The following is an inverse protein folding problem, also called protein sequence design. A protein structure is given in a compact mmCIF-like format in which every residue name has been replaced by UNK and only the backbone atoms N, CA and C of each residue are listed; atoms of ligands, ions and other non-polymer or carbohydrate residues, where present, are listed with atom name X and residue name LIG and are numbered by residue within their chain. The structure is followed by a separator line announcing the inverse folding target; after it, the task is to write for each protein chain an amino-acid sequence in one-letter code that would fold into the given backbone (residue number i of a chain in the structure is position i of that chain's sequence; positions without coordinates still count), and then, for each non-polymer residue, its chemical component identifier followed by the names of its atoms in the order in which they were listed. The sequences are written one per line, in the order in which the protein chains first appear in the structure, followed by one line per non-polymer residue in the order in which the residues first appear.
data_IF_462319720222
#
_entry.id   IF_462319720222
#
_cell.length_a   1.000
_cell.length_b   1.000
_cell.length_c   1.000
_cell.angle_alpha   90.00
_cell.angle_beta   90.00
_cell.angle_gamma   90.00
#
_symmetry.space_group_name_H-M   'P 1'
#
loop_
_entity.id
_entity.type
_entity.pdbx_description
1 polymer ?
#
# COMPACT_ATOMS: atom_id res chain seq x y z
N UNK A 1 14.47 -20.33 -18.14
CA UNK A 1 13.60 -18.87 -18.72
C UNK A 1 14.01 -17.95 -18.13
N UNK A 2 14.78 -16.93 -18.93
CA UNK A 2 15.03 -15.70 -18.17
C UNK A 2 14.33 -14.69 -17.74
N UNK A 3 14.97 -14.28 -16.20
CA UNK A 3 13.84 -13.34 -15.56
C UNK A 3 13.61 -12.24 -16.27
N UNK A 4 12.45 -11.45 -16.58
CA UNK A 4 11.63 -9.93 -16.93
C UNK A 4 10.87 -9.87 -15.82
N UNK A 5 11.19 -8.36 -15.55
CA UNK A 5 10.21 -7.73 -14.92
C UNK A 5 9.09 -7.53 -15.22
N UNK A 6 8.10 -8.23 -14.41
CA UNK A 6 6.71 -8.24 -14.43
C UNK A 6 5.54 -7.49 -15.35
N UNK A 7 6.25 -5.81 -15.17
CA UNK A 7 5.30 -5.02 -15.45
C UNK A 7 6.22 -4.99 -16.66
N UNK A 8 7.27 -5.11 -17.35
CA UNK A 8 8.31 -5.04 -18.52
C UNK A 8 7.08 -6.25 -19.01
N UNK A 9 6.99 -7.37 -18.84
CA UNK A 9 6.22 -8.63 -19.38
C UNK A 9 5.24 -8.90 -19.80
N UNK A 10 4.62 -7.90 -18.90
CA UNK A 10 2.96 -7.16 -18.89
C UNK A 10 2.79 -6.62 -19.81
N UNK A 11 3.95 -5.54 -20.10
CA UNK A 11 3.23 -4.42 -20.97
C UNK A 11 3.23 -4.65 -22.34
N UNK A 12 4.69 -5.78 -22.48
CA UNK A 12 5.08 -6.50 -24.03
C UNK A 12 3.97 -7.52 -24.60
N UNK A 13 3.12 -8.21 -23.16
CA UNK A 13 2.57 -8.91 -23.48
C UNK A 13 0.73 -8.00 -24.41
N UNK A 14 0.82 -7.34 -23.29
CA UNK A 14 -0.45 -6.22 -24.09
C UNK A 14 -0.14 -5.68 -25.64
N UNK A 15 1.08 -5.43 -26.01
CA UNK A 15 1.48 -4.72 -26.65
C UNK A 15 1.37 -5.43 -28.17
N UNK A 16 2.25 -6.76 -27.74
CA UNK A 16 2.86 -7.80 -29.13
C UNK A 16 1.74 -8.66 -29.13
N UNK A 17 0.65 -8.94 -28.25
CA UNK A 17 -0.37 -10.11 -28.19
C UNK A 17 -1.83 -9.72 -27.90
N UNK A 18 -2.45 -8.89 -26.90
CA UNK A 18 -3.61 -8.64 -26.63
C UNK A 18 -3.96 -7.52 -27.36
N UNK A 19 -3.46 -6.09 -27.39
CA UNK A 19 -3.71 -5.17 -28.40
C UNK A 19 -4.36 -5.52 -30.07
N UNK A 20 -3.01 -5.89 -30.48
CA UNK A 20 -3.53 -6.86 -31.90
C UNK A 20 -4.63 -7.69 -32.29
N UNK A 21 -4.80 -8.67 -30.93
CA UNK A 21 -5.73 -9.29 -31.04
C UNK A 21 -7.12 -9.01 -30.79
N UNK A 22 -7.07 -7.73 -30.03
CA UNK A 22 -8.40 -6.71 -29.96
C UNK A 22 -8.60 -6.46 -31.21
N UNK A 23 -7.86 -5.89 -31.35
CA UNK A 23 -7.86 -4.90 -32.89
C UNK A 23 -8.45 -5.83 -34.05
N UNK A 24 -7.44 -6.96 -34.12
CA UNK A 24 -8.02 -7.74 -35.22
C UNK A 24 -10.03 -8.31 -34.99
N UNK A 25 -10.21 -8.86 -34.13
CA UNK A 25 -11.65 -9.99 -33.69
C UNK A 25 -12.10 -9.05 -32.97
N UNK A 26 -12.08 -7.81 -32.34
CA UNK A 26 -13.03 -6.80 -32.07
C UNK A 26 -13.01 -5.54 -32.43
N UNK A 27 -12.76 -5.04 -33.60
CA UNK A 27 -12.91 -3.73 -33.92
C UNK A 27 -13.68 -2.91 -33.71
N UNK A 28 -13.49 -1.55 -32.70
CA UNK A 28 -13.64 -0.43 -31.97
C UNK A 28 -14.42 -0.93 -30.91
N UNK A 29 -13.94 -1.82 -30.43
CA UNK A 29 -14.01 -2.41 -28.78
C UNK A 29 -13.20 -1.02 -28.39
N UNK A 30 -14.19 -0.12 -27.32
CA UNK A 30 -13.35 0.73 -26.18
C UNK A 30 -12.98 -0.33 -25.12
N UNK A 31 -11.65 -0.32 -24.35
CA UNK A 31 -11.42 -0.70 -23.30
C UNK A 31 -10.22 0.16 -22.32
N UNK A 32 -9.84 -0.31 -21.32
CA UNK A 32 -8.48 0.32 -20.88
C UNK A 32 -7.39 -1.23 -20.48
N UNK A 33 -6.47 -0.99 -20.57
CA UNK A 33 -5.75 -2.22 -19.80
C UNK A 33 -4.76 -1.72 -19.19
N UNK A 34 -4.03 -2.74 -18.32
CA UNK A 34 -3.18 -2.36 -16.99
C UNK A 34 -2.29 -3.49 -16.70
N UNK A 35 -1.62 -3.39 -15.47
CA UNK A 35 -1.69 -4.31 -14.38
C UNK A 35 -1.90 -3.39 -12.89
N UNK A 36 -2.28 -3.52 -12.23
CA UNK A 36 -3.71 -3.39 -11.25
C UNK A 36 -4.27 -3.78 -10.24
N UNK A 37 -3.68 -5.43 -10.09
CA UNK A 37 -4.57 -5.88 -9.42
C UNK A 37 -3.89 -6.82 -8.39
N UNK A 38 -2.39 -6.69 -8.02
CA UNK A 38 -1.80 -7.39 -7.32
C UNK A 38 -0.34 -7.78 -7.36
N UNK A 39 0.63 -7.90 -7.04
CA UNK A 39 2.32 -8.36 -7.03
C UNK A 39 3.09 -7.58 -6.57
N UNK A 40 4.13 -8.20 -6.48
CA UNK A 40 5.34 -7.17 -6.42
C UNK A 40 5.93 -6.39 -7.60
N UNK A 41 5.18 -6.94 -8.83
CA UNK A 41 5.72 -6.63 -10.04
C UNK A 41 5.11 -5.22 -9.95
N UNK A 42 4.00 -4.35 -9.64
CA UNK A 42 3.31 -3.17 -9.28
C UNK A 42 4.76 -2.04 -8.62
N UNK A 43 5.43 -2.81 -7.44
CA UNK A 43 6.13 -1.57 -7.38
C UNK A 43 8.01 -1.76 -7.94
N UNK A 44 8.14 -2.42 -8.70
CA UNK A 44 9.35 -3.18 -8.95
C UNK A 44 10.22 -3.71 -8.33
N UNK A 45 8.99 -5.05 -7.39
CA UNK A 45 9.93 -5.70 -6.34
C UNK A 45 10.33 -7.04 -6.33
N UNK A 46 9.55 -7.18 -7.86
CA UNK A 46 9.62 -8.84 -8.24
C UNK A 46 10.91 -9.26 -8.50
N UNK A 47 11.02 -10.70 -8.42
CA UNK A 47 12.74 -11.05 -8.34
C UNK A 47 12.41 -12.84 -9.52
N UNK A 48 13.47 -13.38 -9.57
CA UNK A 48 13.49 -14.52 -10.30
C UNK A 48 12.83 -15.47 -9.68
N UNK A 49 12.80 -15.19 -7.62
CA UNK A 49 11.81 -15.94 -7.19
C UNK A 49 10.17 -15.99 -7.18
N UNK A 50 9.66 -14.53 -8.13
CA UNK A 50 8.57 -14.37 -7.99
C UNK A 50 7.20 -15.08 -8.93
N UNK A 51 8.33 -15.86 -9.74
CA UNK A 51 7.93 -16.84 -11.19
C UNK A 51 7.33 -17.84 -10.54
N UNK A 52 7.34 -18.69 -9.15
CA UNK A 52 7.03 -19.20 -8.60
C UNK A 52 5.74 -19.47 -8.64
N UNK A 53 4.82 -18.02 -8.11
CA UNK A 53 3.17 -18.20 -8.26
C UNK A 53 2.77 -16.52 -8.80
N UNK A 54 1.50 -16.42 -9.32
CA UNK A 54 0.98 -15.26 -9.57
C UNK A 54 1.80 -14.36 -10.48
N UNK A 55 2.83 -14.85 -11.11
CA UNK A 55 3.44 -14.08 -12.06
C UNK A 55 3.50 -14.83 -13.70
N UNK A 56 3.04 -14.01 -14.63
CA UNK A 56 3.58 -14.62 -15.61
C UNK A 56 3.29 -13.30 -16.92
N UNK A 57 2.88 -13.92 -18.03
CA UNK A 57 2.05 -13.14 -19.19
C UNK A 57 0.60 -12.93 -18.28
N UNK A 58 0.67 -11.83 -17.90
CA UNK A 58 -0.83 -11.38 -17.39
C UNK A 58 -1.76 -9.73 -17.73
N UNK A 59 -2.54 -9.65 -17.67
CA UNK A 59 -2.60 -8.14 -18.28
C UNK A 59 -4.22 -8.19 -17.51
N UNK A 60 -5.12 -7.11 -17.24
CA UNK A 60 -6.11 -6.59 -16.47
C UNK A 60 -6.39 -5.81 -17.66
N UNK A 61 -7.55 -6.34 -18.38
CA UNK A 61 -8.80 -5.51 -19.16
C UNK A 61 -9.83 -5.42 -18.83
N UNK A 62 -10.50 -3.95 -18.59
CA UNK A 62 -11.62 -3.45 -18.70
C UNK A 62 -12.35 -2.60 -19.46
N UNK A 63 -13.75 -3.06 -19.26
CA UNK A 63 -14.51 -2.56 -20.19
C UNK A 63 -15.87 -1.72 -19.84
N UNK A 64 -16.83 -0.99 -20.74
CA UNK A 64 -17.72 -0.22 -19.91
C UNK A 64 -18.96 -0.94 -19.94
N UNK A 65 -18.89 -1.47 -20.99
CA UNK A 65 -20.59 -3.18 -21.23
C UNK A 65 -20.03 -4.50 -20.28
N UNK A 66 -20.64 -4.36 -19.16
CA UNK A 66 -20.30 -5.81 -19.04
C UNK A 66 -20.96 -7.23 -19.51
N UNK A 67 -21.68 -6.79 -20.67
CA UNK A 67 -22.05 -8.13 -21.89
C UNK A 67 -20.70 -8.19 -22.71
N UNK A 68 -19.66 -7.32 -22.13
CA UNK A 68 -18.31 -7.65 -23.07
C UNK A 68 -17.47 -8.39 -22.35
N UNK A 69 -17.73 -8.70 -21.38
CA UNK A 69 -16.67 -9.68 -20.38
C UNK A 69 -16.41 -11.08 -20.76
N UNK A 70 -17.98 -11.55 -20.93
CA UNK A 70 -17.96 -13.27 -21.41
C UNK A 70 -17.31 -13.43 -22.67
N UNK A 71 -17.73 -13.18 -23.95
CA UNK A 71 -16.96 -12.97 -25.35
C UNK A 71 -16.10 -12.92 -25.11
N UNK A 72 -14.75 -11.49 -24.57
CA UNK A 72 -13.30 -11.54 -24.29
C UNK A 72 -12.55 -12.66 -23.68
N UNK A 73 -13.28 -12.85 -22.81
CA UNK A 73 -12.99 -14.31 -22.21
C UNK A 73 -12.69 -15.76 -23.27
N UNK A 74 -13.74 -16.18 -23.48
CA UNK A 74 -14.11 -16.90 -24.82
C UNK A 74 -12.96 -16.52 -25.93
N UNK A 75 -12.53 -15.75 -26.52
CA UNK A 75 -11.92 -15.29 -27.44
C UNK A 75 -10.73 -15.53 -26.98
N UNK A 76 -9.96 -14.74 -25.59
CA UNK A 76 -8.79 -15.26 -24.89
C UNK A 76 -8.47 -16.53 -24.79
N UNK A 77 -9.46 -17.78 -24.79
CA UNK A 77 -9.34 -18.64 -24.23
C UNK A 77 -9.07 -19.13 -25.39
N UNK A 78 -9.16 -19.17 -26.77
CA UNK A 78 -9.22 -19.44 -27.96
C UNK A 78 -8.15 -19.17 -28.59
N UNK A 79 -7.64 -18.05 -28.93
CA UNK A 79 -6.69 -17.28 -29.41
C UNK A 79 -5.44 -16.84 -28.68
N UNK A 80 -5.06 -16.66 -27.36
CA UNK A 80 -3.68 -16.86 -26.59
C UNK A 80 -3.27 -17.52 -27.19
N UNK A 81 -1.74 -17.50 -27.24
CA UNK A 81 -0.41 -18.24 -27.43
C UNK A 81 -0.13 -19.16 -26.57
N UNK A 82 0.38 -20.55 -26.69
CA UNK A 82 0.77 -21.10 -25.75
C UNK A 82 1.81 -20.76 -24.76
N UNK A 83 2.90 -20.02 -25.42
CA UNK A 83 4.00 -19.23 -25.19
C UNK A 83 4.51 -17.68 -25.61
N UNK A 84 4.50 -17.05 -24.01
CA UNK A 84 5.20 -15.25 -24.95
C UNK A 84 6.31 -15.55 -24.02
N UNK A 85 7.82 -15.10 -24.77
CA UNK A 85 8.98 -14.73 -24.03
C UNK A 85 9.38 -15.85 -23.37
N UNK A 86 9.24 -16.85 -23.91
CA UNK A 86 9.20 -18.57 -23.14
C UNK A 86 8.24 -18.74 -22.10
N UNK A 87 7.63 -18.03 -21.57
CA UNK A 87 6.99 -18.11 -20.39
C UNK A 87 5.49 -18.81 -21.11
N UNK A 88 5.10 -19.47 -20.30
CA UNK A 88 3.51 -19.80 -20.64
C UNK A 88 2.81 -18.88 -20.35
N UNK A 89 1.42 -18.83 -21.03
CA UNK A 89 0.23 -17.79 -20.96
C UNK A 89 -0.87 -18.64 -19.85
N UNK A 90 -0.82 -19.84 -19.71
CA UNK A 90 -1.40 -20.66 -19.10
C UNK A 90 -0.93 -20.59 -17.37
N UNK A 91 -1.90 -20.99 -16.39
CA UNK A 91 -1.25 -21.53 -15.37
C UNK A 91 -2.68 -22.34 -14.41
N UNK A 92 -1.68 -23.10 -13.56
CA UNK A 92 -1.85 -23.96 -12.42
C UNK A 92 -2.78 -23.26 -10.85
N UNK A 93 -3.53 -24.00 -10.44
CA UNK A 93 -3.88 -23.42 -9.02
C UNK A 93 -4.82 -23.34 -8.67
N UNK A 94 -5.67 -23.95 -9.36
CA UNK A 94 -7.60 -24.01 -8.75
C UNK A 94 -7.97 -22.93 -8.41
N UNK A 95 -9.17 -22.29 -8.25
CA UNK A 95 -9.84 -21.43 -7.68
C UNK A 95 -9.47 -21.03 -6.33
N UNK A 96 -8.70 -21.38 -5.49
CA UNK A 96 -8.59 -21.14 -4.30
C UNK A 96 -6.89 -19.89 -4.82
N UNK A 97 -6.38 -20.14 -5.46
CA UNK A 97 -5.28 -19.02 -6.06
C UNK A 97 -5.30 -18.54 -6.84
N UNK A 98 -4.64 -17.20 -6.50
CA UNK A 98 -5.25 -15.97 -7.48
C UNK A 98 -5.18 -15.98 -9.12
N UNK A 99 -4.08 -16.44 -9.18
CA UNK A 99 -3.72 -17.05 -10.83
C UNK A 99 -2.89 -18.52 -10.47
N UNK A 100 -1.93 -18.71 -9.58
CA UNK A 100 -1.18 -19.50 -9.50
C UNK A 100 -0.03 -20.16 -10.19
N UNK A 101 0.88 -21.32 -10.26
CA UNK A 101 1.82 -21.34 -10.87
C UNK A 101 1.92 -21.16 -13.12
N UNK A 102 2.90 -20.55 -13.51
CA UNK A 102 2.57 -20.52 -15.16
C UNK A 102 3.18 -22.15 -15.12
N UNK A 103 2.58 -22.41 -16.43
CA UNK A 103 2.10 -23.81 -17.09
C UNK A 103 1.65 -24.16 -17.93
N UNK A 104 2.15 -24.48 -18.93
CA UNK A 104 1.46 -24.70 -20.65
C UNK A 104 0.38 -26.01 -20.29
N UNK A 105 0.09 -26.60 -19.40
CA UNK A 105 -1.35 -27.37 -19.39
C UNK A 105 -2.11 -26.59 -17.79
N UNK A 106 -1.68 -25.42 -17.99
CA UNK A 106 -2.61 -25.01 -17.00
C UNK A 106 -4.07 -24.17 -17.94
N UNK A 107 -5.24 -23.63 -16.98
CA UNK A 107 -6.23 -24.31 -17.64
C UNK A 107 -6.78 -22.33 -17.88
N UNK A 108 -6.32 -21.91 -17.15
CA UNK A 108 -6.62 -20.66 -16.97
C UNK A 108 -5.87 -19.79 -17.74
N UNK A 109 -5.91 -18.27 -18.30
CA UNK A 109 -4.86 -17.56 -19.14
C UNK A 109 -4.88 -16.29 -17.74
N UNK A 110 -3.17 -16.02 -17.66
CA UNK A 110 -3.24 -14.54 -16.99
C UNK A 110 -4.03 -13.47 -17.12
N UNK A 111 -5.28 -13.08 -18.40
CA UNK A 111 -5.87 -12.03 -18.70
C UNK A 111 -7.35 -12.00 -17.55
N UNK A 112 -7.26 -11.10 -16.85
CA UNK A 112 -8.44 -10.79 -16.09
C UNK A 112 -9.49 -9.88 -17.15
N UNK A 113 -10.60 -9.75 -17.05
CA UNK A 113 -11.71 -9.22 -17.82
C UNK A 113 -12.37 -8.52 -16.99
N UNK A 114 -13.18 -7.69 -16.71
CA UNK A 114 -13.88 -7.08 -15.96
C UNK A 114 -14.77 -5.60 -16.62
N UNK A 115 -15.86 -5.51 -16.13
CA UNK A 115 -16.36 -3.68 -16.32
C UNK A 115 -15.61 -2.96 -15.29
N UNK A 116 -15.27 -1.90 -15.56
CA UNK A 116 -14.33 -0.90 -14.85
C UNK A 116 -15.23 -0.40 -13.43
N UNK A 117 -16.49 -0.53 -13.49
CA UNK A 117 -17.18 0.23 -12.09
C UNK A 117 -17.13 -0.72 -11.46
N UNK A 118 -17.65 -2.42 -11.62
CA UNK A 118 -17.79 -3.71 -10.93
C UNK A 118 -16.22 -3.86 -10.38
N UNK A 119 -15.77 -4.11 -11.70
CA UNK A 119 -13.75 -4.28 -10.28
C UNK A 119 -13.36 -2.96 -9.90
N UNK A 120 -14.00 -1.96 -9.64
CA UNK A 120 -13.43 -0.91 -8.80
C UNK A 120 -14.11 -1.24 -7.35
N UNK A 121 -15.28 -1.41 -7.58
CA UNK A 121 -16.27 -1.35 -6.54
C UNK A 121 -15.79 -3.22 -5.62
N UNK A 122 -15.60 -3.95 -6.41
CA UNK A 122 -14.45 -5.77 -5.92
C UNK A 122 -13.67 -4.88 -5.20
N UNK A 123 -13.13 -4.27 -5.56
CA UNK A 123 -11.13 -4.11 -4.98
C UNK A 123 -11.55 -2.51 -4.34
N UNK A 124 -11.90 -1.86 -4.05
CA UNK A 124 -12.64 -0.73 -2.81
C UNK A 124 -13.40 -0.45 -1.77
N UNK A 125 -14.49 -1.30 -2.41
CA UNK A 125 -15.55 -1.32 -1.99
C UNK A 125 -16.80 0.02 -1.93
N UNK A 126 -15.89 1.17 -3.09
CA UNK A 126 -16.39 1.75 -3.78
C UNK A 126 -16.36 2.05 -5.14
N UNK A 127 -16.87 3.31 -5.95
CA UNK A 127 -16.41 3.47 -7.21
C UNK A 127 -15.74 5.12 -7.45
N UNK A 128 -14.54 5.31 -7.31
CA UNK A 128 -14.03 6.37 -7.35
C UNK A 128 -14.36 7.40 -8.49
N UNK A 129 -14.90 7.07 -9.69
CA UNK A 129 -15.96 7.70 -10.77
C UNK A 129 -16.69 8.50 -10.16
N UNK A 130 -17.64 8.23 -9.06
CA UNK A 130 -18.17 9.27 -8.09
C UNK A 130 -17.47 10.34 -7.47
N UNK A 131 -16.06 10.51 -7.20
CA UNK A 131 -15.70 11.02 -5.77
C UNK A 131 -15.03 9.94 -5.12
N UNK A 132 -14.11 10.61 -4.07
CA UNK A 132 -13.77 9.90 -3.02
C UNK A 132 -14.33 10.55 -1.55
N UNK A 133 -15.07 10.16 -0.75
CA UNK A 133 -15.55 10.58 0.66
C UNK A 133 -13.94 10.49 1.56
N UNK A 134 -14.21 11.28 2.50
CA UNK A 134 -13.54 10.93 3.66
C UNK A 134 -13.52 9.34 4.83
N UNK A 135 -15.00 8.80 4.60
CA UNK A 135 -14.87 7.59 4.97
C UNK A 135 -14.06 6.47 3.92
N UNK A 136 -14.42 6.64 2.64
CA UNK A 136 -13.90 6.01 1.67
C UNK A 136 -12.25 5.96 1.85
N UNK A 137 -11.46 6.90 1.75
CA UNK A 137 -10.11 7.14 2.14
C UNK A 137 -10.05 6.43 3.80
N UNK A 138 -10.62 6.33 4.79
CA UNK A 138 -10.40 6.06 5.73
C UNK A 138 -10.60 4.28 6.03
N UNK A 139 -11.60 3.94 4.68
CA UNK A 139 -11.69 2.56 4.55
C UNK A 139 -11.00 2.08 3.70
N UNK A 140 -10.44 2.15 3.14
CA UNK A 140 -9.34 1.58 2.15
C UNK A 140 -7.64 1.85 2.74
N UNK A 141 -7.30 0.28 2.66
CA UNK A 141 -5.90 -0.20 2.69
C UNK A 141 -5.26 0.96 2.05
N UNK A 142 -3.82 1.26 2.90
CA UNK A 142 -2.70 1.62 1.42
C UNK A 142 -2.32 0.55 0.98
N UNK A 143 -2.22 -0.64 1.33
CA UNK A 143 -1.43 -1.27 0.16
C UNK A 143 -3.02 -1.51 -1.49
N UNK A 144 -3.94 -1.58 -1.00
CA UNK A 144 -4.99 -1.06 -2.38
C UNK A 144 -4.59 0.38 -2.99
N UNK A 145 -4.22 1.50 -2.36
CA UNK A 145 -3.88 2.08 -3.26
C UNK A 145 -2.26 2.29 -3.81
N UNK A 146 -1.40 1.64 -2.95
CA UNK A 146 -0.15 1.37 -3.91
C UNK A 146 -0.69 0.75 -5.08
N UNK A 147 -1.35 -1.05 -4.75
CA UNK A 147 -1.64 -1.20 -5.80
C UNK A 147 -1.97 -0.81 -7.20
N UNK A 148 -2.54 0.29 -6.97
CA UNK A 148 -3.71 0.62 -7.97
C UNK A 148 -3.01 2.18 -8.77
N UNK A 149 -1.85 2.70 -7.69
CA UNK A 149 -1.19 4.02 -8.15
C UNK A 149 -0.02 3.45 -8.49
N UNK A 150 0.38 2.42 -8.36
CA UNK A 150 1.65 1.81 -8.37
C UNK A 150 2.13 1.20 -9.90
N UNK A 151 1.05 0.33 -9.99
CA UNK A 151 1.05 -0.57 -10.96
C UNK A 151 1.07 0.82 -12.55
N UNK A 152 0.65 0.22 -13.64
CA UNK A 152 1.02 0.38 -15.15
C UNK A 152 -0.37 0.67 -15.98
N UNK A 153 -0.74 1.87 -16.34
CA UNK A 153 -1.53 1.69 -17.38
C UNK A 153 -1.47 1.70 -18.74
N UNK A 154 -1.45 0.54 -19.42
CA UNK A 154 -0.69 0.13 -20.94
C UNK A 154 -1.88 0.87 -22.32
N UNK A 155 -3.36 0.98 -22.22
CA UNK A 155 -3.89 1.73 -23.26
C UNK A 155 -5.30 2.40 -22.12
N UNK A 156 -6.32 3.27 -22.91
CA UNK A 156 -7.22 3.89 -21.84
C UNK A 156 -8.01 4.74 -22.73
N UNK A 157 -8.92 3.59 -23.14
CA UNK A 157 -9.66 3.93 -24.77
C UNK A 157 -11.31 3.62 -23.84
N UNK A 158 -11.26 3.96 -22.71
CA UNK A 158 -12.30 4.56 -21.55
C UNK A 158 -12.55 6.20 -21.83
N UNK A 159 -12.03 6.99 -22.61
CA UNK A 159 -12.29 8.25 -22.46
C UNK A 159 -11.54 8.39 -21.05
N UNK A 160 -10.29 7.60 -20.60
CA UNK A 160 -9.06 8.34 -20.04
C UNK A 160 -9.74 8.15 -18.26
N UNK A 161 -11.13 7.30 -17.81
CA UNK A 161 -11.41 7.05 -16.98
C UNK A 161 -10.54 6.22 -15.87
N UNK A 162 -9.80 5.24 -16.39
CA UNK A 162 -8.69 4.55 -15.56
C UNK A 162 -7.86 5.45 -15.20
N UNK A 163 -6.77 6.64 -16.08
CA UNK A 163 -6.02 7.44 -15.70
C UNK A 163 -6.82 8.64 -14.37
N UNK A 164 -8.08 8.74 -14.88
CA UNK A 164 -8.81 9.66 -14.07
C UNK A 164 -8.96 8.86 -12.35
N UNK A 165 -9.32 7.70 -12.16
CA UNK A 165 -9.58 7.23 -11.27
C UNK A 165 -8.34 7.03 -10.75
N UNK A 166 -6.94 6.62 -10.99
CA UNK A 166 -5.63 6.89 -10.12
C UNK A 166 -5.25 8.27 -10.16
N UNK A 167 -5.83 9.41 -10.96
CA UNK A 167 -5.00 10.64 -10.24
C UNK A 167 -6.18 11.12 -9.23
N UNK A 168 -7.05 10.73 -8.72
CA UNK A 168 -8.20 10.70 -7.62
C UNK A 168 -7.72 10.12 -6.61
N UNK A 169 -6.96 9.09 -6.96
CA UNK A 169 -6.40 7.75 -5.98
C UNK A 169 -4.80 8.27 -5.57
N UNK A 170 -4.62 9.43 -5.81
CA UNK A 170 -3.06 9.44 -6.11
C UNK A 170 -2.21 10.05 -4.76
N UNK A 171 -3.05 10.73 -4.28
CA UNK A 171 -3.18 10.87 -2.20
C UNK A 171 -4.03 11.71 -1.96
N UNK A 172 -4.15 11.83 -0.66
CA UNK A 172 -5.00 11.68 0.40
C UNK A 172 -5.27 13.45 0.22
N UNK A 173 -6.52 13.82 0.38
CA UNK A 173 -6.81 15.31 0.59
C UNK A 173 -5.80 16.01 2.42
N UNK A 174 -5.86 16.91 2.53
CA UNK A 174 -5.12 17.44 3.68
C UNK A 174 -5.89 17.00 4.45
N UNK A 175 -6.72 17.49 4.52
CA UNK A 175 -7.52 16.88 6.41
C UNK A 175 -7.24 15.46 6.80
N UNK A 176 -7.98 14.65 5.70
CA UNK A 176 -7.58 13.01 6.01
C UNK A 176 -6.42 12.83 6.04
N UNK A 177 -5.21 13.61 5.47
CA UNK A 177 -4.11 13.04 5.87
C UNK A 177 -3.08 13.66 7.19
N UNK A 178 -3.70 14.84 7.26
CA UNK A 178 -3.48 14.97 8.84
C UNK A 178 -4.34 14.23 9.93
N UNK A 179 -4.93 13.47 9.96
CA UNK A 179 -6.19 12.52 10.45
C UNK A 179 -5.15 11.61 10.66
N UNK A 180 -4.42 10.65 9.74
CA UNK A 180 -4.37 9.57 9.25
C UNK A 180 -2.79 9.88 10.35
N UNK A 181 -1.73 10.79 9.75
CA UNK A 181 -0.47 11.13 10.20
C UNK A 181 -0.44 11.48 11.55
N UNK A 182 -1.62 12.12 12.00
CA UNK A 182 -1.83 12.23 13.93
C UNK A 182 -2.35 10.89 14.46
N UNK A 183 -3.37 10.17 14.09
CA UNK A 183 -3.21 8.88 14.55
C UNK A 183 -2.02 7.52 14.23
N UNK A 184 -0.92 7.75 13.46
CA UNK A 184 0.45 7.21 13.65
C UNK A 184 1.27 7.78 14.69
N UNK A 185 1.48 9.42 14.78
CA UNK A 185 2.00 9.78 15.85
C UNK A 185 1.36 9.41 17.34
N UNK A 186 0.16 9.49 17.16
CA UNK A 186 -0.42 8.79 18.36
C UNK A 186 0.07 7.55 18.60
N UNK A 187 -0.07 6.14 17.70
CA UNK A 187 0.56 5.04 17.98
C UNK A 187 2.04 5.21 18.65
N UNK A 188 2.84 5.82 18.20
CA UNK A 188 4.10 5.98 18.55
C UNK A 188 4.47 6.50 19.82
N UNK A 189 3.60 7.39 20.45
CA UNK A 189 3.39 8.41 21.22
C UNK A 189 2.65 7.11 22.70
N UNK A 190 2.06 6.59 22.30
CA UNK A 190 1.47 5.12 23.20
C UNK A 190 2.28 4.12 23.37
N UNK A 191 3.28 3.94 22.50
CA UNK A 191 4.63 2.68 22.99
C UNK A 191 6.04 3.11 23.18
N UNK A 192 6.44 4.74 22.72
CA UNK A 192 7.99 4.83 22.75
C UNK A 192 8.60 4.78 24.11
N UNK A 193 7.75 5.02 24.87
CA UNK A 193 8.47 5.05 26.78
C UNK A 193 8.18 3.55 26.83
N UNK A 194 7.37 2.62 26.70
CA UNK A 194 7.85 1.22 26.47
C UNK A 194 8.77 0.32 26.27
N UNK A 195 9.69 1.14 25.80
CA UNK A 195 10.81 0.19 24.75
C UNK A 195 11.52 0.69 26.47
N UNK A 196 11.88 1.40 26.83
CA UNK A 196 12.69 1.62 27.82
C UNK A 196 12.23 1.04 29.29
N UNK A 197 10.78 1.30 29.67
CA UNK A 197 10.11 0.34 30.60
C UNK A 197 10.39 -0.98 30.56
N UNK A 198 10.69 -1.76 29.49
CA UNK A 198 11.35 -3.29 29.56
C UNK A 198 12.44 -3.53 29.58
N UNK A 199 13.21 -2.37 28.95
CA UNK A 199 14.46 -2.63 29.43
C UNK A 199 14.76 -2.21 30.98
N UNK A 200 14.09 -2.29 31.61
CA UNK A 200 14.37 -1.40 32.98
C UNK A 200 14.45 -2.37 34.05
N UNK A 201 13.11 -3.21 33.61
CA UNK A 201 13.04 -4.13 34.62
C UNK A 201 14.08 -5.85 33.74
N UNK A 202 14.59 -5.40 32.91
CA UNK A 202 15.46 -6.42 32.37
C UNK A 202 15.17 -7.61 30.99
N UNK A 203 13.80 -6.50 30.81
CA UNK A 203 13.01 -7.73 29.52
C UNK A 203 13.43 -7.39 28.31
N UNK A 204 14.70 -7.83 27.72
CA UNK A 204 15.61 -7.29 26.79
C UNK A 204 14.35 -7.90 25.35
N UNK A 205 13.83 -8.75 25.54
CA UNK A 205 12.79 -9.31 24.30
C UNK A 205 11.79 -8.53 24.19
N UNK A 206 11.03 -7.97 25.24
CA UNK A 206 10.24 -7.36 25.35
C UNK A 206 10.43 -6.13 24.63
N UNK A 207 11.48 -5.32 25.36
CA UNK A 207 11.89 -4.46 24.62
C UNK A 207 12.22 -4.15 23.15
N UNK A 208 12.41 -5.59 22.62
CA UNK A 208 12.68 -5.21 21.24
C UNK A 208 11.63 -5.35 20.19
N UNK A 209 10.79 -6.30 21.12
CA UNK A 209 9.41 -6.05 20.44
C UNK A 209 8.87 -5.15 19.95
N UNK A 210 8.96 -4.31 20.89
CA UNK A 210 8.08 -3.13 21.50
C UNK A 210 9.04 -1.87 20.46
N UNK A 211 10.49 -1.96 20.34
CA UNK A 211 10.90 -0.95 19.46
C UNK A 211 10.61 -1.71 17.88
N UNK A 212 10.70 -2.79 17.66
CA UNK A 212 10.03 -3.03 16.13
C UNK A 212 8.78 -2.69 15.84
N UNK A 213 7.62 -2.83 16.89
CA UNK A 213 6.79 -1.81 16.60
C UNK A 213 6.88 -0.59 16.46
N UNK A 214 7.71 0.67 16.93
CA UNK A 214 7.72 2.07 17.00
C UNK A 214 8.24 1.75 15.84
N UNK A 215 9.34 1.06 14.99
CA UNK A 215 10.24 1.25 13.90
C UNK A 215 9.29 1.06 12.84
N UNK A 216 8.69 -0.18 12.86
CA UNK A 216 7.46 -0.23 11.81
C UNK A 216 6.53 0.86 11.78
N UNK A 217 5.95 1.74 12.53
CA UNK A 217 5.35 3.20 12.67
C UNK A 217 5.90 4.15 11.66
N UNK A 218 7.17 4.35 12.50
CA UNK A 218 8.15 5.08 11.49
C UNK A 218 8.30 5.09 10.07
N UNK A 219 8.48 3.84 9.51
CA UNK A 219 8.53 3.60 8.76
C UNK A 219 7.20 3.76 7.58
N UNK A 220 6.13 3.24 7.91
CA UNK A 220 4.86 3.70 7.93
C UNK A 220 4.78 5.16 7.38
N UNK A 221 4.93 6.31 8.69
CA UNK A 221 4.78 7.61 9.13
C UNK A 221 5.74 8.17 7.85
N UNK A 222 7.11 7.55 7.61
CA UNK A 222 7.68 8.34 6.92
C UNK A 222 7.55 8.19 5.29
N UNK A 223 7.00 7.26 4.85
CA UNK A 223 6.53 7.18 3.51
C UNK A 223 5.20 7.50 3.68
N UNK A 224 4.20 7.70 4.38
CA UNK A 224 3.11 8.95 3.96
C UNK A 224 3.49 10.35 4.34
N UNK A 225 4.65 10.49 5.11
CA UNK A 225 5.18 11.90 4.62
C UNK A 225 6.11 12.51 3.26
N UNK A 226 6.64 11.78 3.13
CA UNK A 226 6.41 12.03 1.35
C UNK A 226 6.14 11.14 0.40
N UNK A 227 4.62 11.27 0.47
CA UNK A 227 3.60 10.77 -0.25
C UNK A 227 3.75 9.67 -0.70
N UNK A 228 4.01 8.58 -0.31
CA UNK A 228 4.34 7.42 -0.80
C UNK A 228 3.25 6.22 -0.21
N UNK A 229 2.35 5.64 -0.46
CA UNK A 229 2.02 4.71 0.28
C UNK A 229 2.36 3.46 0.56
N UNK A 230 2.16 3.08 2.26
CA UNK A 230 2.74 2.02 2.49
C UNK A 230 2.14 0.54 1.78
N UNK A 231 3.53 -0.22 1.49
CA UNK A 231 3.15 -1.92 0.95
C UNK A 231 2.71 -2.37 1.83
N UNK A 232 2.50 -3.26 1.42
CA UNK A 232 2.40 -4.84 2.02
C UNK A 232 3.53 -5.01 3.17
N UNK A 233 3.57 -5.69 4.22
CA UNK A 233 4.33 -5.80 5.07
C UNK A 233 6.43 -6.41 5.01
N UNK A 234 5.97 -6.88 3.86
CA UNK A 234 7.23 -7.77 3.42
C UNK A 234 7.99 -6.89 2.47
N UNK A 235 7.45 -5.60 2.08
CA UNK A 235 8.07 -4.81 1.34
C UNK A 235 8.65 -3.55 1.75
N UNK A 236 7.96 -3.30 3.33
CA UNK A 236 7.76 -2.25 4.12
C UNK A 236 9.38 -1.62 3.77
N UNK A 237 10.23 -1.95 4.46
CA UNK A 237 12.16 -1.91 4.68
C UNK A 237 12.38 -1.71 3.47
N UNK A 238 12.38 -2.23 2.50
CA UNK A 238 12.65 -2.17 0.81
C UNK A 238 12.18 -0.84 0.20
N UNK A 239 10.91 -0.69 0.43
CA UNK A 239 10.53 0.52 0.08
C UNK A 239 10.32 2.13 0.80
N UNK A 240 10.83 1.97 2.15
CA UNK A 240 11.21 2.59 2.87
C UNK A 240 12.85 3.41 2.45
N UNK A 241 13.42 2.30 2.40
CA UNK A 241 14.65 2.54 2.32
C UNK A 241 15.13 3.06 0.66
N UNK A 242 14.00 3.63 -0.12
CA UNK A 242 14.10 4.41 -1.40
C UNK A 242 13.53 5.16 -1.55
N UNK A 243 13.25 5.89 -0.28
CA UNK A 243 12.86 7.59 -0.06
C UNK A 243 13.75 8.27 -0.09
N UNK A 244 14.18 9.63 -0.82
CA UNK A 244 15.23 10.56 -0.45
C UNK A 244 15.93 10.66 1.17
N UNK A 245 16.67 10.93 1.85
CA UNK A 245 17.40 10.55 3.57
C UNK A 245 16.44 9.77 4.02
N UNK A 246 16.13 8.80 3.55
CA UNK A 246 15.71 7.43 4.59
C UNK A 246 17.42 6.85 4.98
N UNK A 247 18.20 6.90 4.49
CA UNK A 247 19.50 6.45 4.96
C UNK A 247 20.07 6.44 5.96
N UNK A 248 20.33 7.49 6.77
CA UNK A 248 20.22 8.14 8.19
C UNK A 248 19.52 7.23 9.36
N UNK A 249 17.76 7.24 8.68
CA UNK A 249 17.00 6.69 9.16
C UNK A 249 16.76 5.25 9.53
N UNK A 250 17.09 4.80 8.15
CA UNK A 250 17.44 3.18 8.20
C UNK A 250 18.59 3.06 8.82
N UNK A 251 19.54 3.23 9.10
CA UNK A 251 20.78 2.66 9.94
C UNK A 251 20.55 3.28 11.73
N UNK A 252 19.68 4.03 12.10
CA UNK A 252 19.02 4.47 13.27
C UNK A 252 18.43 3.17 13.98
N UNK A 253 17.49 2.72 12.40
CA UNK A 253 16.22 1.73 13.02
C UNK A 253 17.32 0.03 13.29
N UNK A 254 18.40 0.00 11.87
CA UNK A 254 19.09 -1.20 12.37
C UNK A 254 19.89 -1.18 13.60
N UNK A 255 20.86 -0.17 14.05
CA UNK A 255 20.84 0.18 15.69
C UNK A 255 20.37 -0.34 16.76
N UNK A 256 18.35 0.52 16.14
CA UNK A 256 17.78 0.05 17.70
C UNK A 256 17.71 -1.19 17.95
N UNK A 257 17.07 -2.15 16.60
CA UNK A 257 16.81 -3.12 16.53
C UNK A 257 17.50 -4.34 16.46
N UNK A 258 19.00 -3.79 16.90
CA UNK A 258 20.48 -4.86 17.14
C UNK A 258 20.56 -5.58 17.95
N UNK A 259 21.58 -6.23 18.13
CA UNK A 259 22.23 -7.57 19.20
C UNK A 259 22.26 -6.32 20.57
N UNK A 260 22.59 -4.75 20.70
CA UNK A 260 23.19 -4.38 21.25
C UNK A 260 22.29 -4.38 22.66
N UNK A 261 22.55 -2.94 23.62
CA UNK A 261 21.52 -3.11 25.20
C UNK A 261 20.79 -2.10 24.82
N UNK A 262 20.27 -1.62 25.58
CA UNK A 262 18.98 -0.72 26.20
C UNK A 262 19.67 0.68 25.54
N UNK A 263 20.95 1.07 25.72
CA UNK A 263 21.06 2.31 25.59
C UNK A 263 21.58 2.66 24.04
N UNK A 264 22.31 1.82 23.52
CA UNK A 264 22.04 1.79 21.56
C UNK A 264 20.88 1.60 21.30
N UNK A 265 19.76 1.10 21.93
CA UNK A 265 18.36 1.16 21.44
C UNK A 265 18.00 2.15 21.61
N UNK A 266 17.67 3.17 22.49
CA UNK A 266 17.18 4.25 22.94
C UNK A 266 17.78 5.92 21.59
N UNK A 267 19.30 5.04 21.56
CA UNK A 267 19.99 6.09 20.41
C UNK A 267 19.48 5.93 19.59
N UNK A 268 19.70 4.97 19.01
CA UNK A 268 18.91 4.58 17.37
C UNK A 268 17.47 5.07 17.27
N UNK A 269 16.30 5.05 18.39
CA UNK A 269 15.14 5.31 18.02
C UNK A 269 15.24 6.63 18.41
N UNK A 270 15.81 7.69 19.34
CA UNK A 270 15.22 9.04 19.34
C UNK A 270 15.80 9.47 17.94
N UNK A 271 17.53 8.70 17.33
CA UNK A 271 17.77 9.36 16.05
C UNK A 271 17.02 9.43 14.98
N UNK A 272 15.75 8.18 15.10
CA UNK A 272 15.16 7.90 13.86
C UNK A 272 13.53 8.83 14.37
N UNK A 273 13.38 8.85 15.56
CA UNK A 273 12.27 9.96 15.67
C UNK A 273 12.10 11.26 15.36
N UNK A 274 13.34 11.92 16.14
CA UNK A 274 13.62 13.10 15.76
C UNK A 274 13.41 13.51 13.99
N UNK A 275 14.54 12.75 13.23
CA UNK A 275 14.57 13.08 12.21
C UNK A 275 13.22 12.95 11.10
N UNK A 276 12.20 11.81 11.79
CA UNK A 276 10.50 11.92 11.17
C UNK A 276 9.73 12.70 11.48
N UNK A 277 10.36 13.70 12.67
CA UNK A 277 9.64 15.13 13.52
C UNK A 277 9.93 15.85 12.54
N UNK A 278 11.49 16.22 12.03
CA UNK A 278 11.71 17.00 11.14
C UNK A 278 10.90 16.55 9.82
N UNK A 279 10.83 15.66 9.38
CA UNK A 279 9.68 15.27 8.32
C UNK A 279 8.40 16.00 8.33
N UNK A 280 8.03 15.48 9.82
CA UNK A 280 6.64 15.91 9.98
C UNK A 280 6.09 17.72 9.84
N UNK A 281 7.12 17.97 10.39
CA UNK A 281 7.35 19.74 10.28
C UNK A 281 7.94 20.34 8.73
N UNK A 282 8.27 19.63 7.92
CA UNK A 282 8.46 20.02 6.36
C UNK A 282 7.95 19.74 6.05
N UNK A 283 6.31 19.22 5.97
CA UNK A 283 5.22 19.46 5.52
C UNK A 283 4.78 20.72 5.04
N UNK A 284 4.36 21.28 5.85
CA UNK A 284 3.48 22.19 6.62
C UNK A 284 1.66 22.21 7.10
N UNK A 285 1.65 20.81 7.43
CA UNK A 285 0.45 20.62 7.37
C UNK A 285 0.26 20.53 9.11
N UNK A 286 0.90 21.24 10.19
CA UNK A 286 0.57 21.91 11.32
C UNK A 286 2.25 22.77 11.88
N UNK A 287 1.82 23.90 12.72
CA UNK A 287 2.45 24.52 13.45
C UNK A 287 3.90 23.86 13.62
N UNK A 288 4.98 24.24 13.45
CA UNK A 288 6.15 23.61 13.93
C UNK A 288 6.41 22.66 15.17
N UNK A 289 6.21 22.03 15.50
CA UNK A 289 6.97 21.31 16.99
C UNK A 289 8.30 20.89 16.92
N UNK A 290 8.76 21.40 17.80
CA UNK A 290 10.05 21.34 18.21
C UNK A 290 10.74 19.32 18.37
N UNK A 291 11.83 19.28 17.56
CA UNK A 291 11.85 17.59 17.37
C UNK A 291 12.92 16.88 18.39
N UNK A 292 13.31 17.56 19.28
CA UNK A 292 13.67 17.36 19.90
C UNK A 292 13.49 15.89 20.81
N UNK A 293 14.19 15.16 21.42
CA UNK A 293 14.05 13.84 22.52
C UNK A 293 14.23 14.79 23.64
N UNK A 294 13.14 13.83 25.10
CA UNK A 294 13.13 14.42 26.21
C UNK A 294 13.04 13.64 26.98
N UNK A 295 13.13 13.85 28.62
CA UNK A 295 13.08 12.61 29.80
C UNK A 295 11.38 12.24 29.38
N UNK A 296 11.07 10.96 29.75
CA UNK A 296 9.43 10.65 29.78
C UNK A 296 8.93 10.89 31.05
N UNK A 297 8.45 11.88 31.80
CA UNK A 297 8.53 13.08 32.86
C UNK A 297 9.72 12.44 33.90
N UNK A 298 9.98 12.03 34.90
CA UNK A 298 10.92 11.85 35.83
C UNK A 298 12.07 10.55 35.93
N UNK A 299 11.83 9.88 34.40
CA UNK A 299 12.22 8.78 34.27
C UNK A 299 13.79 9.18 33.19
N UNK A 300 14.33 7.71 33.48
CA UNK A 300 15.49 8.06 32.77
C UNK A 300 15.58 7.80 31.25
N UNK A 301 14.32 6.71 30.39
CA UNK A 301 13.81 7.20 29.67
C UNK A 301 13.88 7.92 28.11
N UNK A 302 14.61 8.55 27.37
CA UNK A 302 14.53 9.41 26.27
C UNK A 302 13.02 8.93 25.36
N UNK A 303 11.85 9.89 24.86
CA UNK A 303 10.71 10.08 24.37
C UNK A 303 11.01 11.06 23.19
N UNK A 304 10.51 11.02 22.24
CA UNK A 304 9.84 12.39 21.50
C UNK A 304 8.83 12.85 21.91
N UNK A 305 8.03 13.01 23.07
CA UNK A 305 6.95 13.20 23.10
C UNK A 305 5.74 13.51 22.08
N UNK A 306 5.79 12.37 20.99
CA UNK A 306 5.08 12.44 20.22
C UNK A 306 3.51 13.08 19.97
N UNK A 307 2.86 12.84 20.86
CA UNK A 307 2.36 13.18 21.27
C UNK A 307 1.56 14.59 20.96
N UNK A 308 2.49 15.67 21.01
CA UNK A 308 2.61 17.26 20.80
C UNK A 308 2.10 16.61 18.91
N UNK A 309 3.08 16.20 18.19
CA UNK A 309 2.80 16.07 16.77
C UNK A 309 1.57 15.55 16.46
N UNK A 310 0.71 14.47 17.05
CA UNK A 310 -0.83 14.30 16.90
C UNK A 310 -1.53 15.15 17.55
N UNK A 311 -1.34 15.76 18.48
CA UNK A 311 -1.87 16.99 18.38
C UNK A 311 -1.96 18.24 17.79
N UNK A 312 -0.67 18.93 17.30
CA UNK A 312 -0.74 19.56 15.97
C UNK A 312 -1.48 19.34 14.90
N UNK A 313 -1.16 18.49 14.32
CA UNK A 313 -1.45 17.78 13.21
C UNK A 313 -3.22 18.17 13.46
N UNK A 314 -4.17 17.68 14.62
CA UNK A 314 -4.94 18.07 14.96
C UNK A 314 -6.09 18.77 14.95
N UNK A 315 -4.71 19.93 15.33
CA UNK A 315 -5.74 21.42 15.37
C UNK A 315 -5.88 21.81 14.17
N UNK A 316 -4.92 21.24 13.08
CA UNK A 316 -5.13 21.77 11.70
C UNK A 316 -6.43 21.22 11.37
N UNK A 317 -7.17 20.38 11.55
CA UNK A 317 -8.00 19.99 10.69
C UNK A 317 -9.42 20.61 10.58
N UNK A 318 -9.70 20.43 9.66
CA UNK A 318 -10.47 22.02 9.60
C UNK A 318 -12.23 21.45 9.19
N UNK A 319 -12.12 19.85 8.98
CA UNK A 319 -13.48 18.91 8.56
C UNK A 319 -13.89 18.62 9.81
N UNK A 320 -15.51 18.86 10.35
CA UNK A 320 -16.28 18.78 11.53
C UNK A 320 -16.19 17.04 11.56
N UNK A 321 -16.49 16.40 10.88
CA UNK A 321 -16.53 14.77 11.33
C UNK A 321 -15.02 14.56 11.18
N UNK A 322 -13.89 14.40 10.93
CA UNK A 322 -12.36 14.20 11.06
C UNK A 322 -12.24 14.87 12.56
N UNK A 323 -12.44 16.20 12.69
CA UNK A 323 -12.10 16.37 14.08
C UNK A 323 -13.08 15.91 15.59
N UNK A 324 -14.02 15.44 15.41
CA UNK A 324 -14.49 14.64 15.99
C UNK A 324 -14.98 13.06 16.27
N UNK A 325 -13.47 12.78 15.45
CA UNK A 325 -13.25 11.26 15.33
C UNK A 325 -12.32 10.97 15.87
N UNK A 326 -11.61 9.85 16.90
CA UNK A 326 -10.45 9.44 17.46
C UNK A 326 -9.64 9.16 16.62
N UNK A 327 -8.45 9.54 16.84
CA UNK A 327 -7.49 9.39 16.08
C UNK A 327 -6.69 7.90 15.65
N UNK A 328 -7.84 7.67 15.12
CA UNK A 328 -7.53 5.39 14.57
C UNK A 328 -6.92 5.80 13.81
N UNK A 329 -7.35 6.86 12.70
CA UNK A 329 -6.22 6.59 11.41
C UNK A 329 -7.16 6.09 10.15
N UNK A 330 -6.47 5.32 9.46
CA UNK A 330 -6.88 4.60 8.12
C UNK A 330 -7.26 3.24 8.66
N UNK A 331 -8.05 2.36 8.43
CA UNK A 331 -8.07 0.89 8.97
C UNK A 331 -7.34 0.60 8.82
N UNK A 332 -5.62 0.19 7.86
CA UNK A 332 -4.77 -0.75 8.00
C UNK A 332 -4.11 0.20 9.24
N UNK A 333 -4.27 1.38 9.78
CA UNK A 333 -3.78 1.69 11.39
C UNK A 333 -3.95 0.84 12.50
N UNK A 334 -5.30 -0.19 12.67
CA UNK A 334 -5.64 -0.48 13.72
C UNK A 334 -6.26 -1.62 13.67
N UNK A 335 -5.68 -2.36 12.24
CA UNK A 335 -6.54 -3.71 11.71
C UNK A 335 -5.25 -4.19 11.26
N UNK A 336 -5.01 -5.35 11.16
CA UNK A 336 -3.12 -6.34 10.64
C UNK A 336 -3.99 -7.52 10.31
N UNK A 337 -5.74 -7.79 10.61
CA UNK A 337 -6.10 -8.87 9.67
C UNK A 337 -5.69 -9.08 7.78
N UNK A 338 -5.18 -10.30 7.51
CA UNK A 338 -5.59 -9.89 6.02
C UNK A 338 -6.43 -10.70 5.78
N UNK A 339 -7.15 -11.32 6.67
CA UNK A 339 -8.68 -11.60 6.32
C UNK A 339 -9.80 -10.55 6.25
N UNK A 340 -9.46 -9.55 7.32
CA UNK A 340 -10.10 -7.91 6.76
C UNK A 340 -9.56 -7.73 5.92
N UNK A 341 -8.32 -7.14 5.87
CA UNK A 341 -7.85 -5.84 4.64
C UNK A 341 -7.94 -6.45 3.79
N UNK A 342 -7.94 -7.71 3.48
CA UNK A 342 -8.05 -7.62 1.84
C UNK A 342 -9.69 -8.38 1.23
N UNK A 343 -10.78 -7.83 1.61
CA UNK A 343 -12.02 -8.01 1.72
C UNK A 343 -13.00 -6.66 1.78
N UNK A 344 -12.87 -5.92 0.84
CA UNK A 344 -13.71 -4.22 0.60
C UNK A 344 -14.75 -4.65 1.17
N UNK A 345 -15.63 -5.32 1.50
CA UNK A 345 -17.11 -5.51 2.25
C UNK A 345 -16.53 -5.69 3.87
N UNK A 346 -15.43 -6.24 4.62
CA UNK A 346 -15.18 -6.46 5.71
C UNK A 346 -14.57 -5.58 6.04
N UNK A 347 -13.48 -4.55 5.45
CA UNK A 347 -12.78 -3.66 5.75
C UNK A 347 -14.25 -2.35 5.61
N UNK A 348 -15.16 -2.13 4.72
CA UNK A 348 -16.03 -1.23 5.21
C UNK A 348 -16.62 -1.68 6.53
N UNK A 349 -17.17 -2.45 6.93
CA UNK A 349 -17.84 -3.14 8.37
C UNK A 349 -17.04 -2.34 9.26
N UNK A 350 -15.93 -2.77 9.21
CA UNK A 350 -15.21 -2.57 10.47
C UNK A 350 -14.82 -1.08 10.58
N UNK A 351 -14.35 -0.07 9.62
CA UNK A 351 -14.27 0.87 9.48
C UNK A 351 -15.83 1.60 9.83
N UNK A 352 -16.95 1.47 9.36
CA UNK A 352 -17.63 1.66 9.89
C UNK A 352 -18.48 1.98 11.10
N UNK A 353 -17.87 0.68 11.85
CA UNK A 353 -18.53 0.20 13.07
C UNK A 353 -17.61 1.47 14.29
N UNK A 354 -16.77 2.21 13.58
CA UNK A 354 -16.09 3.26 14.79
C UNK A 354 -17.24 4.72 14.58
N UNK A 355 -18.07 5.08 15.81
CA UNK A 355 -18.76 6.06 15.02
C UNK A 355 -17.79 7.62 15.12
N UNK A 356 -18.34 8.52 14.75
CA UNK A 356 -17.32 9.55 15.42
C UNK A 356 -17.83 9.98 17.20
N UNK A 357 -16.96 10.25 17.41
CA UNK A 357 -16.74 9.93 19.40
C UNK A 357 -17.83 11.47 19.54
#
# INVERSE_FOLDING_TARGET
MTFVPGLVLARRFHDEVLAPLLARRRPGLRYAAGLLDGGSELLGLDTARSTDHDWGPRALLLVDDPAEVAPLLRLLDAELPARFLDWPTRFRGGPEVRLGVADPAGERHGVQVAELGGWLRDRLGFDPRGGVGTADWLATPTQRLAELTGGAVFHDGLGGALHTVRARLAWYPDDVWRHVLAAAWARVAQAEHLVGRCAEVGDELGSRVVAAGVARDLMRLGLLLHRRWPPYAKWLGTVFAGLPAAGPVVAALVDALGPAGWADRQAGLVRALETVAGWTNDTGLAEAVDPTARPFHQRPFLVLDAGRFAAALRAGITDPVLRARPPLGAVDQYVDSVDVLTHPERVRRVAGALPPG
#
